data_IF_246803577785
#
_entry.id   IF_246803577785
#
_cell.length_a   1.000
_cell.length_b   1.000
_cell.length_c   1.000
_cell.angle_alpha   90.00
_cell.angle_beta   90.00
_cell.angle_gamma   90.00
#
_symmetry.space_group_name_H-M   'P 1'
#
loop_
_entity.id
_entity.type
_entity.pdbx_description
1 polymer ?
#
# COMPACT_ATOMS: atom_id res chain seq x y z
N UNK A 1 4.23 16.91 29.09
CA UNK A 1 4.97 16.44 27.74
C UNK A 1 3.67 16.73 26.68
N UNK A 2 3.55 17.26 25.61
CA UNK A 2 3.20 17.09 24.56
C UNK A 2 3.70 16.25 23.64
N UNK A 3 2.45 15.19 22.70
CA UNK A 3 2.59 14.14 22.02
C UNK A 3 2.49 14.64 20.77
N UNK A 4 3.22 15.45 19.95
CA UNK A 4 3.22 15.57 18.21
C UNK A 4 2.34 14.61 17.76
N UNK A 5 1.62 14.51 17.35
CA UNK A 5 1.06 13.31 16.38
C UNK A 5 1.80 13.52 15.10
N UNK A 6 2.32 12.57 14.44
CA UNK A 6 2.70 12.56 13.17
C UNK A 6 2.08 12.08 12.05
N UNK A 7 1.06 12.68 10.81
CA UNK A 7 0.42 12.04 10.16
C UNK A 7 1.26 11.24 9.32
N UNK A 8 1.00 9.96 9.90
CA UNK A 8 1.14 8.77 8.58
C UNK A 8 0.18 7.95 8.00
N UNK A 9 0.83 7.91 6.73
CA UNK A 9 0.27 6.82 5.66
C UNK A 9 1.06 5.11 5.51
N UNK A 10 0.19 4.57 4.33
CA UNK A 10 0.45 3.46 4.59
C UNK A 10 1.14 3.46 2.78
N UNK A 11 2.08 2.29 2.35
CA UNK A 11 2.86 1.92 1.47
C UNK A 11 2.89 0.34 1.57
N UNK A 12 2.03 -0.38 -0.14
CA UNK A 12 2.05 -1.56 -0.50
C UNK A 12 3.30 -1.43 -1.61
N UNK A 13 3.54 -2.10 -1.91
CA UNK A 13 4.67 -2.70 -3.08
C UNK A 13 4.92 -3.54 -3.40
N UNK A 14 4.14 -4.65 -5.09
CA UNK A 14 4.00 -5.47 -5.37
C UNK A 14 5.33 -5.19 -7.18
N UNK A 15 6.28 -6.61 -6.66
CA UNK A 15 6.69 -6.29 -7.91
C UNK A 15 6.88 -8.09 -8.49
N UNK A 16 6.51 -8.40 -9.97
CA UNK A 16 6.65 -9.65 -10.62
C UNK A 16 7.51 -9.35 -12.04
N UNK A 17 7.97 -10.37 -12.67
CA UNK A 17 8.39 -10.14 -14.17
C UNK A 17 7.88 -9.16 -15.21
N UNK A 18 6.86 -8.81 -14.96
CA UNK A 18 5.99 -7.86 -15.82
C UNK A 18 5.67 -6.26 -15.27
N UNK A 19 6.67 -6.23 -14.28
CA UNK A 19 6.89 -4.94 -13.41
C UNK A 19 6.17 -4.37 -12.18
N UNK A 20 6.45 -3.44 -11.34
CA UNK A 20 6.38 -2.94 -10.01
C UNK A 20 5.00 -2.37 -10.01
N UNK A 21 4.29 -2.66 -9.05
CA UNK A 21 2.53 -1.67 -8.64
C UNK A 21 2.82 -1.10 -7.24
N UNK A 22 2.07 -0.20 -7.16
CA UNK A 22 2.20 0.49 -6.00
C UNK A 22 1.12 0.86 -5.45
N UNK A 23 0.55 0.78 -4.36
CA UNK A 23 -0.15 1.60 -3.72
C UNK A 23 0.23 2.59 -2.40
N UNK A 24 -0.10 3.69 -2.77
CA UNK A 24 -0.01 4.54 -1.42
C UNK A 24 -1.60 5.03 -0.91
N UNK A 25 -1.65 5.48 0.39
CA UNK A 25 -3.18 5.28 1.47
C UNK A 25 -2.50 6.66 1.86
N UNK A 26 -2.90 7.84 1.96
CA UNK A 26 -2.33 9.07 2.15
C UNK A 26 -3.65 9.65 3.37
N UNK A 27 -3.62 10.09 4.47
CA UNK A 27 -4.51 10.64 5.26
C UNK A 27 -4.87 12.31 4.42
N UNK A 28 -6.05 12.11 4.20
CA UNK A 28 -6.22 13.69 4.10
C UNK A 28 -7.11 14.92 4.81
N UNK A 29 -7.34 13.70 6.27
CA UNK A 29 -8.28 14.59 6.99
C UNK A 29 -7.75 14.66 8.57
N UNK A 30 -7.85 15.72 9.36
CA UNK A 30 -7.43 15.09 10.96
C UNK A 30 -7.75 13.85 11.39
N UNK A 31 -8.90 13.40 11.42
CA UNK A 31 -9.45 12.89 12.11
C UNK A 31 -9.22 11.07 11.46
N UNK A 32 -8.42 10.56 10.26
CA UNK A 32 -7.85 9.87 9.59
C UNK A 32 -9.06 8.94 9.21
N UNK A 33 -10.18 9.56 8.71
CA UNK A 33 -11.21 8.78 8.05
C UNK A 33 -11.40 8.73 6.52
N UNK A 34 -10.90 9.58 5.76
CA UNK A 34 -10.58 9.69 4.24
C UNK A 34 -8.75 9.50 4.07
N UNK A 35 -9.08 9.24 2.91
CA UNK A 35 -7.85 8.53 2.64
C UNK A 35 -7.96 9.03 1.19
N UNK A 36 -6.21 9.69 0.69
CA UNK A 36 -6.12 9.77 -0.72
C UNK A 36 -5.47 8.34 -1.65
N UNK A 37 -6.02 7.71 -1.96
CA UNK A 37 -5.56 6.26 -2.64
C UNK A 37 -4.52 6.68 -3.54
N UNK A 38 -3.07 6.45 -3.86
CA UNK A 38 -2.47 6.81 -5.10
C UNK A 38 -1.94 5.28 -5.64
N UNK A 39 -2.48 4.92 -6.65
CA UNK A 39 -1.91 3.47 -7.09
C UNK A 39 -1.22 3.66 -8.40
N UNK A 40 0.47 3.36 -8.71
CA UNK A 40 0.85 2.98 -9.61
C UNK A 40 0.94 1.98 -10.36
N UNK A 41 0.93 1.64 -12.00
CA UNK A 41 1.25 0.25 -12.40
C UNK A 41 2.00 0.78 -13.51
N UNK A 42 3.21 -0.25 -13.72
CA UNK A 42 4.56 -0.14 -14.41
C UNK A 42 3.46 0.21 -16.42
N UNK A 43 2.49 0.34 -16.30
CA UNK A 43 1.77 -0.05 -17.47
C UNK A 43 1.18 1.06 -18.20
N UNK A 44 0.39 1.69 -16.45
CA UNK A 44 -0.85 3.01 -16.91
C UNK A 44 -0.57 3.75 -16.62
N UNK A 45 0.59 4.22 -15.18
CA UNK A 45 0.86 5.18 -14.71
C UNK A 45 0.34 4.94 -13.30
N UNK A 46 0.16 6.71 -12.85
CA UNK A 46 -0.40 6.95 -11.95
C UNK A 46 -1.87 7.23 -11.93
N UNK A 47 -2.61 6.68 -10.62
CA UNK A 47 -4.45 6.68 -10.58
C UNK A 47 -4.32 6.87 -9.30
N UNK A 48 -5.95 8.37 -8.77
CA UNK A 48 -5.68 8.87 -7.65
C UNK A 48 -7.41 8.65 -7.49
N UNK A 49 -7.87 7.77 -6.08
CA UNK A 49 -8.93 7.81 -5.81
C UNK A 49 -9.07 8.31 -4.11
N UNK A 50 -10.38 8.92 -3.75
CA UNK A 50 -10.60 9.33 -2.30
C UNK A 50 -11.09 8.01 -1.75
N UNK A 51 -10.56 7.53 -0.74
CA UNK A 51 -11.51 6.01 0.11
C UNK A 51 -11.72 6.44 1.61
N UNK A 52 -12.86 6.02 2.02
CA UNK A 52 -12.56 5.82 3.27
C UNK A 52 -11.70 4.86 4.42
N UNK A 53 -11.68 4.95 5.90
CA UNK A 53 -10.63 4.46 6.74
C UNK A 53 -11.35 2.74 6.34
N UNK A 54 -12.35 2.68 6.34
CA UNK A 54 -12.79 0.82 5.76
C UNK A 54 -12.58 0.11 4.75
N UNK A 55 -12.58 1.35 3.92
CA UNK A 55 -12.01 0.34 2.10
C UNK A 55 -10.83 0.28 2.08
N UNK A 56 -9.64 1.16 3.32
CA UNK A 56 -8.17 1.07 3.38
C UNK A 56 -8.10 -0.06 3.86
N UNK A 57 -8.89 -0.74 5.02
CA UNK A 57 -8.85 -1.67 6.22
C UNK A 57 -9.52 -3.13 4.80
N UNK A 58 -10.38 -3.11 4.39
CA UNK A 58 -10.52 -4.26 3.49
C UNK A 58 -9.45 -4.23 2.55
N UNK A 59 -9.46 -3.20 1.82
CA UNK A 59 -8.13 -3.37 0.52
C UNK A 59 -6.95 -4.27 1.48
N UNK A 60 -6.56 -3.14 2.64
CA UNK A 60 -5.45 -4.34 2.90
C UNK A 60 -5.50 -5.86 3.07
N UNK A 61 -6.42 -6.02 3.97
CA UNK A 61 -7.31 -7.41 4.38
C UNK A 61 -7.12 -8.31 3.11
N UNK A 62 -7.67 -7.81 2.41
CA UNK A 62 -7.62 -8.44 0.89
C UNK A 62 -6.09 -8.76 0.41
N UNK A 63 -5.17 -7.52 0.35
CA UNK A 63 -3.44 -8.28 -0.21
C UNK A 63 -3.17 -8.84 0.53
N UNK A 64 -3.51 -8.80 2.36
CA UNK A 64 -2.16 -9.53 2.95
C UNK A 64 -3.33 -11.15 2.66
N UNK A 65 -4.25 -11.27 3.29
CA UNK A 65 -4.38 -12.59 2.77
C UNK A 65 -4.18 -13.20 1.51
N UNK A 66 -4.65 -12.67 0.46
CA UNK A 66 -3.91 -13.45 -1.38
C UNK A 66 -2.13 -13.72 -1.07
N UNK A 67 -1.56 -12.42 -0.40
CA UNK A 67 -0.06 -12.65 0.11
C UNK A 67 0.01 -13.92 0.49
N UNK A 68 -0.80 -13.83 1.77
CA UNK A 68 -0.15 -15.31 2.65
C UNK A 68 -0.84 -16.38 2.29
N UNK A 69 -1.66 -16.61 1.30
CA UNK A 69 -2.13 -17.72 0.01
C UNK A 69 -0.78 -17.87 -0.59
N UNK A 70 -0.84 -17.09 -1.38
CA UNK A 70 0.38 -17.43 -2.38
C UNK A 70 1.93 -17.90 -1.46
N UNK A 71 2.31 -17.54 -0.67
CA UNK A 71 3.92 -17.65 0.09
C UNK A 71 3.18 -19.20 1.22
N UNK A 72 1.67 -20.02 0.94
CA UNK A 72 1.90 -20.88 1.77
C UNK A 72 1.87 -22.14 0.45
N UNK A 73 1.46 -21.62 -0.75
CA UNK A 73 1.09 -22.19 -1.99
C UNK A 73 2.52 -22.45 -2.58
N UNK A 74 3.62 -23.56 -2.05
CA UNK A 74 4.82 -23.30 -2.25
C UNK A 74 5.10 -24.69 -3.43
N UNK A 75 3.89 -24.84 -4.35
CA UNK A 75 4.48 -26.04 -5.24
C UNK A 75 4.85 -25.00 -6.96
N UNK A 76 5.54 -24.10 -6.22
CA UNK A 76 6.17 -23.24 -7.11
C UNK A 76 7.93 -23.22 -6.95
N UNK A 77 8.54 -23.92 -8.17
CA UNK A 77 10.10 -24.03 -8.07
C UNK A 77 10.99 -22.73 -8.10
N UNK A 78 10.30 -21.41 -8.58
CA UNK A 78 10.70 -20.08 -9.00
C UNK A 78 10.24 -19.46 -7.75
N UNK A 79 11.85 -18.96 -7.35
CA UNK A 79 11.92 -17.56 -5.80
C UNK A 79 10.88 -16.23 -6.78
N UNK A 80 9.79 -15.91 -5.80
CA UNK A 80 9.85 -14.39 -6.35
C UNK A 80 10.57 -13.55 -5.64
N UNK A 81 11.91 -13.00 -6.95
CA UNK A 81 13.08 -12.34 -6.35
C UNK A 81 12.80 -11.64 -5.64
N UNK A 82 11.68 -10.64 -5.05
CA UNK A 82 11.22 -9.49 -4.65
C UNK A 82 9.79 -9.91 -3.93
N UNK A 83 9.82 -10.04 -3.04
CA UNK A 83 8.26 -10.15 -1.61
C UNK A 83 7.88 -9.20 -1.78
N UNK A 84 6.49 -9.31 -2.06
CA UNK A 84 5.58 -7.91 -1.33
C UNK A 84 6.08 -7.39 -0.13
N UNK A 85 6.05 -5.80 0.02
CA UNK A 85 6.41 -5.55 0.79
C UNK A 85 5.05 -4.23 1.02
N UNK A 86 5.19 -4.42 2.75
CA UNK A 86 4.17 -3.04 2.68
C UNK A 86 4.68 -2.24 4.44
N UNK A 87 4.64 -1.24 3.86
CA UNK A 87 5.33 -0.27 5.34
C UNK A 87 4.27 0.96 5.89
N UNK A 88 4.30 1.66 7.11
CA UNK A 88 3.83 2.52 7.48
C UNK A 88 4.98 3.77 7.24
N UNK A 89 5.16 5.05 6.80
CA UNK A 89 5.59 6.19 6.56
C UNK A 89 4.86 7.63 6.97
N UNK A 90 5.79 8.39 7.23
CA UNK A 90 5.16 10.10 7.54
C UNK A 90 4.73 10.50 6.10
N UNK A 91 3.55 11.00 6.21
CA UNK A 91 2.44 11.32 4.96
C UNK A 91 2.92 12.72 3.72
N UNK A 92 4.24 13.21 5.16
CA UNK A 92 4.97 13.94 4.02
C UNK A 92 5.79 13.40 2.89
N UNK A 93 6.61 12.03 3.28
CA UNK A 93 7.57 11.34 2.27
C UNK A 93 6.44 10.62 1.61
N UNK A 94 5.07 10.23 1.56
CA UNK A 94 4.14 10.15 0.39
C UNK A 94 3.55 11.17 -0.48
N UNK A 95 3.85 12.25 0.17
CA UNK A 95 3.29 13.92 -0.69
C UNK A 95 4.39 13.95 -1.72
N UNK A 96 5.54 13.56 -1.70
CA UNK A 96 6.40 14.44 -2.01
C UNK A 96 6.90 13.82 -3.93
N UNK A 97 5.87 12.69 -4.10
CA UNK A 97 6.96 12.42 -5.32
C UNK A 97 5.16 12.05 -6.70
#
# INVERSE_FOLDING_TARGET
MELTHEEVGAEYVSANVWGAKRTQFIAIDDNGEMFRKRHYDDRLGWHESTISRRAVREDLITRFTRTSSLTTDRSHDVPVDNPDTFSVKPARKLRMH
#
